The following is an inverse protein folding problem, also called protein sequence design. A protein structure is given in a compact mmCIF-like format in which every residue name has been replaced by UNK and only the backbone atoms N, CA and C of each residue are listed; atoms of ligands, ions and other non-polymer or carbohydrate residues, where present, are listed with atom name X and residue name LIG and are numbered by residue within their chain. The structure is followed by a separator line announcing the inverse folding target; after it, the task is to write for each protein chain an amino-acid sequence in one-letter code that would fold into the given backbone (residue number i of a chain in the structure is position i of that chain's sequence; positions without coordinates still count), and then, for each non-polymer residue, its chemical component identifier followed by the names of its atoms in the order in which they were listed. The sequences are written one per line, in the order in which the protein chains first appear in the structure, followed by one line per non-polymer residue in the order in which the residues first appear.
data_IF_386690625485
#
_entry.id   IF_386690625485
#
_cell.length_a   1.000
_cell.length_b   1.000
_cell.length_c   1.000
_cell.angle_alpha   90.00
_cell.angle_beta   90.00
_cell.angle_gamma   90.00
#
_symmetry.space_group_name_H-M   'P 1'
#
loop_
_entity.id
_entity.type
_entity.pdbx_description
1 polymer ?
#
# COMPACT_ATOMS: atom_id res chain seq x y z
N UNK A 1 -2.95 -6.62 15.88
CA UNK A 1 -1.99 -6.71 14.57
C UNK A 1 -3.41 -5.59 13.39
N UNK A 2 -2.62 -4.54 12.89
CA UNK A 2 -3.10 -3.79 11.87
C UNK A 2 -2.05 -3.73 10.83
N UNK A 3 -3.18 -3.53 10.15
CA UNK A 3 -2.77 -3.97 8.28
C UNK A 3 -2.52 -2.90 7.26
N UNK A 4 -1.39 -1.87 7.21
CA UNK A 4 -1.67 -0.69 6.23
C UNK A 4 -1.40 -0.79 5.13
N UNK A 5 -2.30 -0.28 3.92
CA UNK A 5 -2.19 -0.09 2.71
C UNK A 5 -1.17 0.77 2.17
N UNK A 6 0.15 1.13 1.67
CA UNK A 6 0.69 2.05 1.43
C UNK A 6 1.29 2.01 -0.57
N UNK A 7 0.73 3.48 -0.43
CA UNK A 7 1.49 3.38 -1.62
C UNK A 7 2.75 3.73 -2.32
N UNK A 8 3.64 3.11 -2.78
CA UNK A 8 4.97 3.63 -3.12
C UNK A 8 5.19 4.27 -4.39
N UNK A 9 6.16 5.10 -4.28
CA UNK A 9 6.62 5.51 -5.82
C UNK A 9 8.30 6.04 -5.68
N UNK A 10 8.23 5.43 -6.65
CA UNK A 10 9.77 5.84 -6.78
C UNK A 10 10.27 6.16 -8.28
N UNK A 11 10.42 7.83 -8.79
CA UNK A 11 10.19 8.49 -9.79
C UNK A 11 11.10 9.70 -9.50
N UNK A 12 12.18 9.58 -11.08
CA UNK A 12 13.30 10.75 -11.27
C UNK A 12 13.96 10.91 -9.55
N UNK A 13 14.48 9.62 -9.19
CA UNK A 13 15.42 9.35 -7.91
C UNK A 13 14.85 9.78 -6.87
N UNK A 14 13.67 10.09 -6.94
CA UNK A 14 12.59 10.26 -5.73
C UNK A 14 12.29 9.52 -4.94
N UNK A 15 11.84 8.89 -3.92
CA UNK A 15 11.48 7.99 -3.16
C UNK A 15 10.28 8.66 -2.81
N UNK A 16 8.60 8.17 -2.76
CA UNK A 16 7.40 8.38 -2.03
C UNK A 16 6.68 7.42 -1.70
N UNK A 17 6.30 7.49 -0.57
CA UNK A 17 5.33 6.63 0.06
C UNK A 17 3.86 7.57 0.40
N UNK A 18 2.60 6.89 0.09
CA UNK A 18 1.58 7.61 1.09
C UNK A 18 1.08 5.88 1.87
N UNK A 19 -0.26 6.30 2.66
CA UNK A 19 -0.75 5.53 3.30
C UNK A 19 -2.06 5.46 2.84
N UNK A 20 -2.73 4.78 2.18
CA UNK A 20 -3.88 4.56 1.59
C UNK A 20 -5.05 4.43 2.96
N UNK A 21 -4.31 3.47 3.48
CA UNK A 21 -5.65 3.35 4.34
C UNK A 21 -4.88 2.26 5.35
N UNK A 22 -5.96 1.54 6.50
CA UNK A 22 -5.94 0.96 7.40
C UNK A 22 -6.45 0.16 7.39
N UNK A 23 -6.04 -1.01 8.12
CA UNK A 23 -7.29 -2.28 8.34
C UNK A 23 -7.09 -3.45 8.93
N UNK A 24 -8.24 -3.78 9.90
CA UNK A 24 -8.11 -4.72 10.80
C UNK A 24 -7.49 -6.44 10.75
N UNK A 25 -7.75 -6.76 9.26
CA UNK A 25 -7.34 -8.25 8.82
C UNK A 25 -6.34 -8.26 6.93
N UNK A 26 -5.95 -9.04 6.86
CA UNK A 26 -4.62 -9.43 5.92
C UNK A 26 -5.76 -9.13 4.74
N UNK A 27 -7.14 -9.89 4.82
CA UNK A 27 -7.94 -9.75 3.46
C UNK A 27 -8.75 -8.59 3.59
N UNK A 28 -9.19 -8.08 4.28
CA UNK A 28 -9.42 -6.29 3.96
C UNK A 28 -8.32 -5.95 3.37
N UNK A 29 -6.88 -5.71 3.75
CA UNK A 29 -5.92 -4.79 3.41
C UNK A 29 -5.92 -5.46 1.58
N UNK A 30 -5.97 -6.85 1.45
CA UNK A 30 -5.31 -7.41 0.03
C UNK A 30 -6.25 -7.19 -0.77
N UNK A 31 -7.83 -6.36 -0.31
CA UNK A 31 -9.13 -6.78 -1.21
C UNK A 31 -8.90 -5.01 -1.78
N UNK A 32 -8.31 -4.16 -0.76
CA UNK A 32 -8.21 -2.99 -1.31
C UNK A 32 -7.05 -2.47 -1.57
N UNK A 33 -5.45 -3.49 -1.68
CA UNK A 33 -4.57 -3.45 -2.60
C UNK A 33 -5.08 -3.77 -3.98
N UNK A 34 -5.51 -4.95 -3.96
CA UNK A 34 -6.23 -5.38 -5.62
C UNK A 34 -6.72 -4.08 -6.59
N UNK A 35 -7.42 -3.66 -5.85
CA UNK A 35 -8.20 -2.35 -6.42
C UNK A 35 -7.77 -1.22 -6.31
N UNK A 36 -6.36 -0.77 -5.63
CA UNK A 36 -5.57 0.44 -5.97
C UNK A 36 -4.41 -0.09 -7.01
N UNK A 37 -4.04 -1.42 -7.10
CA UNK A 37 -3.37 -1.96 -8.26
C UNK A 37 -3.56 -1.82 -9.64
N UNK A 38 -5.36 -1.78 -9.51
CA UNK A 38 -5.72 -1.63 -10.74
C UNK A 38 -5.20 -0.23 -11.25
N UNK A 39 -5.58 1.16 -10.48
CA UNK A 39 -4.91 2.57 -10.68
C UNK A 39 -3.65 2.70 -10.72
N UNK A 40 -2.22 1.71 -10.34
CA UNK A 40 -1.26 1.44 -10.93
C UNK A 40 -0.42 1.34 -12.25
N UNK A 41 -0.09 2.33 -13.10
CA UNK A 41 -0.07 2.57 -14.21
C UNK A 41 1.30 2.37 -15.14
N UNK A 42 2.24 3.45 -14.03
CA UNK A 42 3.42 3.71 -14.23
C UNK A 42 4.63 2.76 -13.78
N UNK A 43 5.80 2.04 -14.02
CA UNK A 43 6.79 1.68 -13.84
C UNK A 43 7.47 2.51 -12.76
N UNK A 44 7.25 2.37 -11.66
CA UNK A 44 8.08 2.65 -10.63
C UNK A 44 7.26 3.00 -9.56
N UNK A 45 5.97 2.83 -10.16
CA UNK A 45 4.97 2.67 -8.59
C UNK A 45 4.28 1.38 -8.21
N UNK A 46 4.11 1.36 -7.04
CA UNK A 46 3.62 -0.36 -6.16
C UNK A 46 2.92 -0.36 -4.85
N UNK A 47 1.78 -0.82 -4.98
CA UNK A 47 1.15 -1.11 -3.63
C UNK A 47 1.51 -2.17 -2.51
N UNK A 48 1.44 -2.06 -1.78
CA UNK A 48 1.77 -3.16 -0.66
C UNK A 48 1.11 -3.21 0.59
N UNK A 49 0.87 -4.10 1.29
CA UNK A 49 0.24 -4.24 2.61
C UNK A 49 1.42 -4.73 3.83
N UNK A 50 1.27 -3.99 4.86
CA UNK A 50 2.49 -3.50 6.05
C UNK A 50 1.36 -4.48 6.71
N UNK A 51 1.96 -5.21 7.88
CA UNK A 51 1.51 -5.52 9.47
C UNK A 51 2.51 -4.78 10.08
N UNK A 52 1.30 -4.45 11.12
CA UNK A 52 1.90 -3.50 12.31
C UNK A 52 1.07 -3.38 13.18
N UNK A 53 2.30 -4.25 14.52
CA UNK A 53 1.55 -4.82 15.59
C UNK A 53 1.94 -3.09 16.41
N UNK A 54 0.71 -2.92 17.07
CA UNK A 54 0.50 -1.83 17.94
C UNK A 54 0.14 -2.20 19.19
N UNK A 55 0.89 -1.89 20.40
CA UNK A 55 0.92 -2.21 21.52
C UNK A 55 0.61 -1.43 22.81
#
# INVERSE_FOLDING_TARGET
VMWILVWLSFIDNKFEYYQLGSFGTEAHCNRAKAKAEVMVKNVGQAVTCFAVDRN
#
